data_IF_959567858882
#
_entry.id   IF_959567858882
#
_cell.length_a   1.000
_cell.length_b   1.000
_cell.length_c   1.000
_cell.angle_alpha   90.00
_cell.angle_beta   90.00
_cell.angle_gamma   90.00
#
_symmetry.space_group_name_H-M   'P 1'
#
loop_
_entity.id
_entity.type
_entity.pdbx_description
1 polymer ?
#
# COMPACT_ATOMS: atom_id res chain seq x y z
N UNK A 1 40.64 7.09 -4.77
CA UNK A 1 39.43 7.97 -4.60
C UNK A 1 40.10 8.40 -3.54
N UNK A 2 39.75 9.98 -3.57
CA UNK A 2 39.56 11.07 -2.04
C UNK A 2 38.73 11.23 -1.09
N UNK A 3 38.94 11.35 0.19
CA UNK A 3 37.22 11.80 1.20
C UNK A 3 36.87 12.54 0.35
N UNK A 4 37.46 13.60 -0.57
CA UNK A 4 36.37 15.13 -1.04
C UNK A 4 35.70 14.31 -1.89
N UNK A 5 36.08 13.03 -2.60
CA UNK A 5 34.44 12.65 -3.88
C UNK A 5 33.99 12.15 -3.49
N UNK A 6 33.74 11.87 -2.44
CA UNK A 6 32.67 11.37 -1.47
C UNK A 6 30.94 12.59 -1.65
N UNK A 7 31.05 13.69 -1.29
CA UNK A 7 29.58 14.65 -1.84
C UNK A 7 29.47 14.90 -3.27
N UNK A 8 30.43 14.53 -4.15
CA UNK A 8 30.62 14.50 -5.73
C UNK A 8 29.25 13.57 -6.05
N UNK A 9 29.11 12.58 -5.30
CA UNK A 9 28.32 11.39 -6.07
C UNK A 9 26.93 11.74 -5.92
N UNK A 10 26.01 11.27 -7.19
CA UNK A 10 24.51 11.64 -7.16
C UNK A 10 23.86 11.37 -6.25
N UNK A 11 24.01 10.00 -5.65
CA UNK A 11 23.09 10.22 -4.17
C UNK A 11 23.11 11.05 -3.44
N UNK A 12 24.35 12.24 -3.25
CA UNK A 12 24.14 12.76 -1.88
C UNK A 12 24.18 14.45 -2.53
N UNK A 13 23.79 14.38 -3.65
CA UNK A 13 22.89 15.93 -4.11
C UNK A 13 21.42 15.85 -4.15
N UNK A 14 20.62 14.55 -4.11
CA UNK A 14 19.44 14.32 -3.64
C UNK A 14 18.83 14.18 -2.92
N UNK A 15 19.80 14.37 -1.08
CA UNK A 15 19.21 14.19 -0.03
C UNK A 15 17.95 14.78 0.36
N UNK A 16 17.58 15.92 0.38
CA UNK A 16 17.03 16.76 0.33
C UNK A 16 15.56 16.47 -0.31
N UNK A 17 15.12 16.03 -1.46
CA UNK A 17 14.25 15.16 -2.61
C UNK A 17 14.18 13.93 -1.96
N UNK A 18 14.96 13.05 -1.51
CA UNK A 18 14.90 11.89 -1.07
C UNK A 18 14.02 11.87 0.28
N UNK A 19 14.69 12.94 1.19
CA UNK A 19 13.78 12.70 2.54
C UNK A 19 12.48 13.06 2.46
N UNK A 20 12.21 13.97 1.26
CA UNK A 20 10.78 14.92 0.90
C UNK A 20 9.70 13.73 0.35
N UNK A 21 10.18 13.02 -0.54
CA UNK A 21 9.84 11.97 -1.03
C UNK A 21 9.58 10.82 0.17
N UNK A 22 10.28 10.52 1.23
CA UNK A 22 9.84 9.70 2.02
C UNK A 22 9.33 9.95 3.54
N UNK A 23 8.73 11.17 3.67
CA UNK A 23 8.69 11.85 4.05
C UNK A 23 6.84 11.88 3.82
N UNK A 24 6.93 12.31 2.62
CA UNK A 24 5.07 12.49 1.45
C UNK A 24 5.04 10.74 1.93
N UNK A 25 5.55 9.82 1.45
CA UNK A 25 4.82 8.46 1.40
C UNK A 25 4.63 7.75 2.81
N UNK A 26 5.37 8.62 4.01
CA UNK A 26 5.03 8.05 5.37
C UNK A 26 4.69 8.73 5.85
N UNK A 27 3.75 9.68 5.76
CA UNK A 27 2.83 10.56 6.16
C UNK A 27 1.67 10.09 5.56
N UNK A 28 1.25 10.20 3.97
CA UNK A 28 0.23 9.42 3.70
C UNK A 28 0.09 8.12 3.84
N UNK A 29 0.68 7.38 3.78
CA UNK A 29 0.55 5.80 4.64
C UNK A 29 0.29 6.05 5.84
N UNK A 30 0.96 6.53 6.95
CA UNK A 30 0.09 6.42 8.28
C UNK A 30 -1.13 7.18 8.06
N UNK A 31 -1.44 8.54 7.24
CA UNK A 31 -3.09 8.73 7.56
C UNK A 31 -4.12 7.78 6.73
N UNK A 32 -3.72 6.90 6.03
CA UNK A 32 -4.91 5.97 4.99
C UNK A 32 -4.60 4.71 6.26
N UNK A 33 -3.17 4.86 6.97
CA UNK A 33 -3.61 3.34 8.14
C UNK A 33 -4.28 3.77 9.06
N UNK A 34 -4.04 5.27 9.73
CA UNK A 34 -5.06 5.48 10.65
C UNK A 34 -6.67 5.53 10.40
N UNK A 35 -7.20 6.24 9.23
CA UNK A 35 -8.15 6.31 8.63
C UNK A 35 -8.60 4.86 8.55
N UNK A 36 -7.99 3.74 7.95
CA UNK A 36 -8.64 2.26 8.23
C UNK A 36 -8.79 1.75 9.11
N UNK A 37 -7.94 1.90 10.43
CA UNK A 37 -8.24 1.51 11.84
C UNK A 37 -9.14 2.14 12.34
N UNK A 38 -9.53 3.98 12.02
CA UNK A 38 -10.61 3.88 13.23
C UNK A 38 -11.94 3.85 12.10
N UNK A 39 -12.10 4.07 10.70
CA UNK A 39 -13.50 3.25 9.95
C UNK A 39 -13.61 1.87 10.39
N UNK A 40 -12.96 1.06 10.41
CA UNK A 40 -12.95 -0.57 10.84
C UNK A 40 -13.29 -0.92 12.05
N UNK A 41 -12.35 -0.20 13.02
CA UNK A 41 -12.19 -0.50 14.50
C UNK A 41 -11.47 -1.93 14.75
N UNK A 42 -10.82 -2.23 13.56
CA UNK A 42 -9.64 -3.29 13.86
C UNK A 42 -8.10 -2.74 13.42
N UNK A 43 -7.31 -3.68 13.73
CA UNK A 43 -5.93 -3.45 13.39
C UNK A 43 -5.63 -3.29 11.81
N UNK A 44 -4.63 -2.15 11.33
CA UNK A 44 -4.63 -2.37 9.95
C UNK A 44 -3.70 -3.68 9.39
N UNK A 45 -3.27 -4.56 10.41
CA UNK A 45 -2.38 -6.23 9.78
C UNK A 45 -4.07 -7.16 9.80
N UNK A 46 -4.77 -6.95 10.30
CA UNK A 46 -6.51 -7.51 9.91
C UNK A 46 -6.84 -6.88 9.12
N UNK A 47 -7.12 -5.88 8.32
CA UNK A 47 -7.62 -4.83 7.41
C UNK A 47 -6.73 -5.52 5.96
N UNK A 48 -5.27 -5.40 6.14
CA UNK A 48 -4.39 -5.86 5.11
C UNK A 48 -4.78 -7.30 4.67
N UNK A 49 -4.56 -7.95 6.03
CA UNK A 49 -4.86 -9.92 5.57
C UNK A 49 -6.25 -9.75 5.15
N UNK A 50 -7.14 -9.40 5.28
CA UNK A 50 -8.57 -9.77 4.82
C UNK A 50 -8.52 -9.03 3.09
N UNK A 51 -8.21 -7.76 3.24
CA UNK A 51 -8.33 -7.26 1.86
C UNK A 51 -7.18 -7.41 0.80
N UNK A 52 -6.28 -7.60 0.79
CA UNK A 52 -4.71 -8.26 -0.03
C UNK A 52 -5.20 -9.25 -0.31
N UNK A 53 -5.91 -10.44 -0.54
CA UNK A 53 -6.76 -11.25 -1.17
C UNK A 53 -7.33 -10.57 -2.35
N UNK A 54 -8.07 -9.48 -2.12
CA UNK A 54 -9.24 -9.54 -3.41
C UNK A 54 -8.25 -8.55 -4.75
N UNK A 55 -7.21 -9.58 -4.96
CA UNK A 55 -6.70 -8.61 -6.52
C UNK A 55 -6.81 -9.99 -6.84
N UNK A 56 -7.25 -9.09 -8.59
CA UNK A 56 -7.14 -10.19 -9.89
C UNK A 56 -5.92 -10.73 -10.13
N UNK A 57 -6.04 -12.00 -9.77
CA UNK A 57 -4.36 -12.54 -10.14
C UNK A 57 -4.72 -13.24 -11.75
N UNK A 58 -3.69 -13.10 -12.40
CA UNK A 58 -3.38 -13.83 -13.98
C UNK A 58 -2.37 -14.86 -13.35
N UNK A 59 -3.24 -16.08 -13.79
CA UNK A 59 -2.50 -17.11 -13.57
C UNK A 59 -2.07 -17.61 -14.86
N UNK A 60 -0.66 -18.37 -15.35
CA UNK A 60 -0.65 -18.81 -16.35
C UNK A 60 -0.16 -20.46 -15.86
N UNK A 61 -1.27 -21.14 -16.73
CA UNK A 61 -1.14 -22.64 -16.51
C UNK A 61 -1.02 -22.82 -18.07
N UNK A 62 -0.03 -23.82 -18.42
CA UNK A 62 0.50 -24.77 -19.42
C UNK A 62 0.44 -23.59 -20.91
N UNK A 63 0.43 -22.66 -20.72
CA UNK A 63 0.49 -21.20 -21.78
C UNK A 63 -1.23 -20.85 -22.04
N UNK A 64 -1.90 -21.34 -21.10
CA UNK A 64 -3.43 -20.85 -20.58
C UNK A 64 -3.60 -19.18 -19.78
N UNK A 65 -4.19 -18.54 -20.14
CA UNK A 65 -3.75 -17.33 -19.36
C UNK A 65 -5.53 -17.51 -18.54
N UNK A 66 -5.40 -17.62 -17.24
CA UNK A 66 -6.66 -17.48 -16.37
C UNK A 66 -6.76 -16.43 -15.45
N UNK A 67 -7.66 -15.36 -15.95
CA UNK A 67 -7.98 -14.27 -14.73
C UNK A 67 -8.66 -14.65 -13.64
N UNK A 68 -8.36 -15.09 -12.11
CA UNK A 68 -8.54 -15.92 -11.18
C UNK A 68 -9.63 -14.17 -10.83
N UNK A 69 -11.05 -14.21 -10.61
CA UNK A 69 -11.36 -13.20 -9.70
C UNK A 69 -11.73 -13.83 -7.99
N UNK A 70 -11.19 -12.89 -7.43
CA UNK A 70 -11.12 -12.87 -5.75
C UNK A 70 -12.70 -13.16 -5.59
N UNK A 71 -12.54 -14.11 -4.61
CA UNK A 71 -14.15 -14.22 -3.90
C UNK A 71 -13.96 -13.29 -2.30
N UNK A 72 -15.50 -12.59 -2.55
CA UNK A 72 -15.19 -11.59 -1.51
C UNK A 72 -15.83 -12.28 -0.16
N UNK A 73 -15.19 -12.81 0.95
CA UNK A 73 -15.31 -13.31 1.95
C UNK A 73 -16.56 -12.16 3.09
N UNK A 74 -17.39 -12.70 3.51
CA UNK A 74 -18.24 -12.17 4.59
C UNK A 74 -17.11 -11.10 5.52
N UNK A 75 -16.32 -11.29 6.02
CA UNK A 75 -15.46 -10.44 7.05
C UNK A 75 -14.55 -9.42 6.39
N UNK A 76 -14.40 -9.63 4.60
CA UNK A 76 -13.85 -8.56 3.69
C UNK A 76 -14.64 -7.69 3.42
N UNK A 77 -16.05 -8.43 3.29
CA UNK A 77 -17.78 -7.46 2.71
C UNK A 77 -18.18 -6.48 4.01
N UNK A 78 -17.88 -6.77 5.16
CA UNK A 78 -18.51 -6.33 6.45
C UNK A 78 -17.03 -4.85 6.37
N UNK A 79 -15.74 -5.18 6.59
CA UNK A 79 -14.83 -3.97 6.43
C UNK A 79 -14.74 -3.17 5.10
N UNK A 80 -15.29 -3.85 3.91
CA UNK A 80 -15.75 -3.01 2.92
C UNK A 80 -16.57 -1.82 2.99
N UNK A 81 -17.69 -2.63 3.76
CA UNK A 81 -19.33 -1.86 4.42
C UNK A 81 -18.86 -0.45 5.02
N UNK A 82 -17.82 -0.86 6.03
CA UNK A 82 -17.16 0.78 7.10
C UNK A 82 -16.32 1.46 6.35
N UNK A 83 -16.01 1.25 5.00
CA UNK A 83 -15.18 2.23 4.44
C UNK A 83 -16.11 2.61 3.76
N UNK A 84 -17.11 2.64 3.22
CA UNK A 84 -18.01 3.22 2.36
C UNK A 84 -18.79 4.53 2.77
N UNK A 85 -17.75 5.47 2.23
CA UNK A 85 -18.27 6.62 3.28
C UNK A 85 -19.89 7.38 2.38
N UNK A 86 -20.62 7.35 3.37
CA UNK A 86 -22.03 8.52 3.09
C UNK A 86 -21.91 8.95 1.42
N UNK A 87 -22.28 8.84 0.17
CA UNK A 87 -21.88 9.83 -1.04
C UNK A 87 -22.22 10.93 -1.13
N UNK A 88 -21.33 11.96 -1.15
CA UNK A 88 -21.13 13.25 -1.92
C UNK A 88 -22.01 13.00 -3.38
#
# INVERSE_FOLDING_TARGET
MSKHDLPARPVFHHTREAIEAHLTVVMASLAVARYLQDATGISIKRVIRALKPLQDVTINLNGHEITARPQITPNAASILKSLQTPGH
#
